data_IF_564721449231
#
_entry.id   IF_564721449231
#
_cell.length_a   1.000
_cell.length_b   1.000
_cell.length_c   1.000
_cell.angle_alpha   90.00
_cell.angle_beta   90.00
_cell.angle_gamma   90.00
#
_symmetry.space_group_name_H-M   'P 1'
#
loop_
_entity.id
_entity.type
_entity.pdbx_description
1 polymer ?
#
# COMPACT_ATOMS: atom_id res chain seq x y z
N UNK A 1 41.11 22.60 -4.85
CA UNK A 1 38.94 22.18 -5.57
C UNK A 1 38.87 23.02 -6.67
N UNK A 2 38.65 21.65 -7.38
CA UNK A 2 38.49 21.62 -8.68
C UNK A 2 36.70 22.03 -8.98
N UNK A 3 36.13 22.01 -8.17
CA UNK A 3 34.66 22.60 -8.60
C UNK A 3 34.14 23.74 -7.62
N UNK A 4 34.15 24.12 -6.51
CA UNK A 4 34.18 25.44 -5.95
C UNK A 4 33.54 24.92 -4.57
N UNK A 5 32.97 23.71 -4.50
CA UNK A 5 32.22 23.03 -3.59
C UNK A 5 32.70 22.51 -2.76
N UNK A 6 32.12 22.73 -1.22
CA UNK A 6 32.14 21.91 0.16
C UNK A 6 31.98 20.39 0.17
N UNK A 7 32.32 19.48 0.64
CA UNK A 7 31.78 18.02 0.62
C UNK A 7 31.67 17.65 1.67
N UNK A 8 30.68 17.61 2.51
CA UNK A 8 30.77 17.59 4.38
C UNK A 8 30.21 16.10 3.84
N UNK A 9 30.92 14.84 4.70
CA UNK A 9 30.18 13.75 5.01
C UNK A 9 29.55 13.63 6.15
N UNK A 10 28.15 13.24 6.13
CA UNK A 10 26.95 12.64 7.27
C UNK A 10 27.44 11.42 7.83
N UNK A 11 27.24 11.24 9.20
CA UNK A 11 27.63 9.98 9.49
C UNK A 11 26.59 9.11 9.84
N UNK A 12 27.04 7.71 9.60
CA UNK A 12 26.02 6.71 9.36
C UNK A 12 24.99 7.05 10.84
N UNK A 13 23.48 6.88 10.17
CA UNK A 13 22.69 6.61 11.18
C UNK A 13 22.32 5.11 11.76
N UNK A 14 22.30 4.55 12.87
CA UNK A 14 22.16 3.16 13.46
C UNK A 14 20.82 3.34 14.05
N UNK A 15 19.81 2.37 14.08
CA UNK A 15 18.67 1.81 14.95
C UNK A 15 18.70 0.35 15.08
N UNK A 16 18.69 0.22 16.46
CA UNK A 16 19.50 -1.34 16.99
C UNK A 16 20.21 -2.10 16.36
N UNK A 17 21.10 -1.76 16.18
CA UNK A 17 22.64 -2.34 15.52
C UNK A 17 22.22 -2.40 13.80
N UNK A 18 21.41 -1.91 13.53
CA UNK A 18 21.28 -1.83 12.10
C UNK A 18 21.49 -0.43 11.73
N UNK A 19 22.39 -0.56 10.58
CA UNK A 19 22.53 0.57 9.71
C UNK A 19 21.38 0.99 8.69
N UNK A 20 21.00 2.36 9.42
CA UNK A 20 20.23 3.19 8.12
C UNK A 20 20.30 3.46 6.86
N UNK A 21 20.04 2.53 5.83
CA UNK A 21 20.84 2.96 4.51
C UNK A 21 19.03 2.42 3.08
N UNK A 22 19.13 3.56 2.62
CA UNK A 22 18.31 3.34 1.55
C UNK A 22 17.96 1.69 0.88
N UNK A 23 18.74 1.35 0.54
CA UNK A 23 18.60 0.05 0.32
C UNK A 23 18.28 -0.96 1.18
N UNK A 24 18.36 -1.17 2.50
CA UNK A 24 18.00 -1.59 3.33
C UNK A 24 16.27 -1.48 3.95
N UNK A 25 16.06 -0.43 3.47
CA UNK A 25 14.84 -0.20 3.59
C UNK A 25 13.89 -0.75 2.11
N UNK A 26 14.36 -0.57 1.32
CA UNK A 26 13.83 -1.15 -0.17
C UNK A 26 14.06 -2.84 0.20
N UNK A 27 14.43 -3.09 0.41
CA UNK A 27 15.01 -4.45 0.76
C UNK A 27 13.67 -5.21 1.89
N UNK A 28 13.37 -4.45 2.85
CA UNK A 28 12.18 -4.95 3.58
C UNK A 28 10.94 -4.33 3.08
N UNK A 29 10.78 -3.43 2.73
CA UNK A 29 9.23 -3.27 1.66
C UNK A 29 9.03 -4.25 0.33
N UNK A 30 10.14 -4.39 -0.19
CA UNK A 30 10.70 -5.72 -0.92
C UNK A 30 9.89 -7.09 -0.29
N UNK A 31 10.04 -7.28 0.75
CA UNK A 31 9.70 -8.43 1.33
C UNK A 31 8.56 -8.06 2.11
N UNK A 32 7.99 -7.38 2.70
CA UNK A 32 6.42 -6.83 2.71
C UNK A 32 6.74 -6.66 4.47
N UNK A 33 8.20 -6.24 4.61
CA UNK A 33 8.70 -5.90 6.16
C UNK A 33 8.60 -4.45 6.54
N UNK A 34 6.94 -3.58 6.35
CA UNK A 34 6.62 -2.27 6.56
C UNK A 34 7.35 -2.40 8.04
N UNK A 35 6.87 -2.74 8.97
CA UNK A 35 7.14 -2.18 10.12
C UNK A 35 8.47 -1.72 10.64
N UNK A 36 9.55 -3.37 10.09
CA UNK A 36 10.86 -2.57 10.05
C UNK A 36 11.38 -1.40 9.12
N UNK A 37 10.89 -1.47 8.10
CA UNK A 37 10.64 -0.33 7.14
C UNK A 37 10.08 0.81 7.95
N UNK A 38 9.16 1.28 8.36
CA UNK A 38 8.81 2.58 9.20
C UNK A 38 9.63 3.04 10.16
N UNK A 39 10.31 1.61 10.87
CA UNK A 39 11.10 2.37 12.14
C UNK A 39 12.25 2.95 11.51
N UNK A 40 13.09 2.24 10.26
CA UNK A 40 14.21 2.37 10.09
C UNK A 40 13.71 4.05 9.24
N UNK A 41 13.07 4.10 8.33
CA UNK A 41 12.11 5.68 8.30
C UNK A 41 11.93 6.68 9.31
N UNK A 42 11.73 6.36 10.09
CA UNK A 42 10.97 7.22 11.29
C UNK A 42 9.50 7.82 11.09
N UNK A 43 9.37 7.02 10.19
CA UNK A 43 7.60 7.39 10.21
C UNK A 43 6.97 6.24 8.84
N UNK A 44 5.43 5.69 9.24
CA UNK A 44 4.88 5.15 8.03
C UNK A 44 5.29 5.45 6.62
N UNK A 45 5.58 4.17 6.26
CA UNK A 45 5.85 4.33 4.92
C UNK A 45 4.45 4.26 3.88
N UNK A 46 4.28 5.40 3.08
CA UNK A 46 3.18 5.49 2.26
C UNK A 46 3.26 5.86 0.85
N UNK A 47 1.83 5.74 0.30
CA UNK A 47 1.99 6.14 -1.07
C UNK A 47 0.25 7.16 -1.29
N UNK A 48 0.55 7.64 -1.99
CA UNK A 48 -0.63 8.82 -2.68
C UNK A 48 -0.33 8.73 -3.94
N UNK A 49 -2.16 8.60 -4.44
CA UNK A 49 -2.16 8.87 -5.85
C UNK A 49 -4.03 8.93 -5.59
N UNK A 50 -4.15 9.14 -6.88
CA UNK A 50 -5.75 9.29 -7.70
C UNK A 50 -6.63 8.10 -7.34
N UNK A 51 -7.72 8.44 -6.66
CA UNK A 51 -8.72 7.52 -7.07
C UNK A 51 -9.44 7.33 -8.01
N UNK A 52 -9.32 5.71 -8.77
CA UNK A 52 -9.81 5.40 -10.45
C UNK A 52 -10.61 4.57 -10.15
N UNK A 53 -11.73 4.47 -10.81
CA UNK A 53 -12.52 3.47 -11.32
C UNK A 53 -12.00 2.28 -11.17
N UNK A 54 -12.13 1.28 -10.71
CA UNK A 54 -12.13 -0.30 -10.72
C UNK A 54 -13.14 -1.33 -10.94
N UNK A 55 -12.94 -2.42 -11.04
CA UNK A 55 -13.92 -3.51 -11.44
C UNK A 55 -14.87 -3.29 -10.09
N UNK A 56 -15.14 -2.90 -9.42
CA UNK A 56 -16.39 -2.93 -7.75
C UNK A 56 -16.71 -4.28 -7.64
N UNK A 57 -15.81 -5.08 -7.78
CA UNK A 57 -15.89 -6.49 -7.15
C UNK A 57 -16.58 -6.75 -5.77
N UNK A 58 -15.52 -5.82 -4.67
CA UNK A 58 -15.36 -5.29 -3.03
C UNK A 58 -17.01 -4.90 -2.94
N UNK A 59 -17.74 -3.84 -3.55
CA UNK A 59 -18.54 -3.30 -3.52
C UNK A 59 -19.54 -4.06 -3.00
N UNK A 60 -20.15 -5.19 -4.08
CA UNK A 60 -21.04 -6.24 -4.18
C UNK A 60 -20.84 -7.52 -2.64
N UNK A 61 -19.63 -7.03 -2.17
CA UNK A 61 -19.42 -8.12 -1.21
C UNK A 61 -19.66 -7.52 0.16
N UNK A 62 -19.80 -6.29 0.34
CA UNK A 62 -19.98 -5.31 1.54
C UNK A 62 -18.65 -4.87 2.11
N UNK A 63 -17.38 -4.47 1.21
CA UNK A 63 -16.44 -4.26 1.12
C UNK A 63 -15.92 -3.09 0.31
N UNK A 64 -16.07 -2.02 -0.02
CA UNK A 64 -16.21 -1.43 -1.42
C UNK A 64 -14.75 -0.71 -1.28
N UNK A 65 -14.18 -0.65 -2.53
CA UNK A 65 -12.88 -0.69 -2.53
C UNK A 65 -12.43 0.97 -3.26
N UNK A 66 -11.23 1.71 -2.92
CA UNK A 66 -10.89 2.38 -3.88
C UNK A 66 -9.48 1.65 -4.54
N UNK A 67 -9.50 1.99 -5.73
CA UNK A 67 -8.34 1.56 -6.74
C UNK A 67 -7.94 2.76 -6.91
N UNK A 68 -6.47 2.94 -6.56
CA UNK A 68 -5.40 4.27 -6.63
C UNK A 68 -4.38 3.72 -7.60
N UNK A 69 -4.29 5.09 -8.79
CA UNK A 69 -3.24 5.16 -9.80
C UNK A 69 -2.12 6.60 -9.02
N UNK A 70 -0.81 5.81 -9.03
CA UNK A 70 0.43 6.17 -8.28
C UNK A 70 0.82 7.23 -9.62
N UNK A 71 0.95 8.62 -9.78
CA UNK A 71 1.62 9.03 -10.78
C UNK A 71 2.73 9.35 -10.52
N UNK A 72 3.47 8.60 -9.40
CA UNK A 72 5.18 8.86 -9.65
C UNK A 72 5.23 7.67 -9.73
N UNK A 73 6.34 7.62 -11.18
CA UNK A 73 6.44 6.26 -11.50
C UNK A 73 8.05 5.87 -10.83
N UNK A 74 8.50 6.13 -9.94
CA UNK A 74 9.47 6.31 -9.18
C UNK A 74 9.46 6.00 -7.85
N UNK A 75 8.12 6.04 -7.58
CA UNK A 75 7.71 5.40 -5.89
C UNK A 75 7.73 4.07 -5.99
N UNK A 76 8.40 3.42 -4.91
CA UNK A 76 8.97 1.91 -4.66
C UNK A 76 7.25 1.76 -4.12
N UNK A 77 6.64 0.10 -4.80
CA UNK A 77 5.92 -0.41 -4.49
C UNK A 77 6.20 -1.33 -3.33
N UNK A 78 5.69 -0.91 -2.10
CA UNK A 78 5.98 -2.53 -1.27
C UNK A 78 5.38 -3.59 -1.75
N UNK A 79 5.91 -5.09 -1.31
CA UNK A 79 5.53 -6.42 -1.77
C UNK A 79 3.72 -6.34 -2.15
N UNK A 80 3.73 -7.77 -2.96
CA UNK A 80 2.70 -7.83 -3.24
C UNK A 80 1.72 -8.42 -1.86
N UNK A 81 0.38 -8.16 -1.25
CA UNK A 81 0.10 -8.85 0.10
C UNK A 81 -1.32 -7.67 0.42
N UNK A 82 -1.85 -8.20 1.19
CA UNK A 82 -2.80 -7.51 2.68
C UNK A 82 -1.98 -7.13 3.43
N UNK A 83 -2.50 -5.83 3.61
CA UNK A 83 -1.87 -4.63 4.81
C UNK A 83 -2.93 -4.19 5.07
N UNK A 84 -2.70 -3.79 6.51
CA UNK A 84 -3.59 -2.83 7.95
C UNK A 84 -2.73 -1.23 7.29
N UNK A 85 -3.92 -0.54 7.40
CA UNK A 85 -3.88 0.98 6.47
C UNK A 85 -4.20 2.04 7.47
N UNK A 86 -3.45 3.13 7.71
CA UNK A 86 -4.43 4.05 7.58
C UNK A 86 -4.70 5.06 6.09
N UNK A 87 -5.56 5.98 6.17
CA UNK A 87 -6.32 6.03 5.20
C UNK A 87 -6.19 7.73 5.39
N UNK A 88 -5.50 8.83 4.26
CA UNK A 88 -5.98 10.34 4.61
C UNK A 88 -6.79 10.92 3.49
N UNK A 89 -7.87 11.09 3.84
CA UNK A 89 -8.72 11.20 3.07
C UNK A 89 -9.41 12.50 3.56
N UNK A 90 -9.72 14.23 2.55
CA UNK A 90 -10.32 15.24 3.00
C UNK A 90 -9.76 15.71 4.19
N UNK A 91 -8.18 15.71 4.31
CA UNK A 91 -7.39 15.80 5.63
C UNK A 91 -7.96 15.35 7.26
N UNK A 92 -8.83 14.31 6.70
CA UNK A 92 -9.21 12.97 7.78
C UNK A 92 -8.52 11.80 7.40
N UNK A 93 -7.79 11.32 8.97
CA UNK A 93 -7.24 9.85 8.87
C UNK A 93 -8.40 8.79 9.42
N UNK A 94 -8.29 7.93 8.26
CA UNK A 94 -9.27 6.56 8.84
C UNK A 94 -8.45 5.13 8.91
N UNK A 95 -8.79 4.06 9.38
CA UNK A 95 -8.05 2.94 8.98
C UNK A 95 -8.83 1.96 8.20
N UNK A 96 -7.79 1.58 7.50
CA UNK A 96 -8.45 0.63 6.43
C UNK A 96 -7.75 -0.49 6.38
N UNK A 97 -7.99 -1.76 5.17
CA UNK A 97 -6.78 -2.32 4.44
C UNK A 97 -6.92 -2.29 3.26
N UNK A 98 -5.62 -2.50 2.27
CA UNK A 98 -5.22 -2.30 1.36
C UNK A 98 -4.81 -3.90 0.61
N UNK A 99 -5.03 -4.24 -0.46
CA UNK A 99 -5.20 -5.04 -1.21
C UNK A 99 -3.31 -4.40 -1.87
N UNK A 100 -1.97 -5.03 -2.28
CA UNK A 100 -1.30 -4.60 -3.41
C UNK A 100 -1.54 -6.11 -3.99
N UNK A 101 -1.56 -6.08 -5.73
CA UNK A 101 -1.80 -6.95 -6.10
C UNK A 101 -1.49 -7.16 -7.77
N UNK A 102 -1.40 -8.04 -8.81
CA UNK A 102 -1.30 -7.86 -10.28
C UNK A 102 -2.97 -7.90 -10.44
N UNK A 103 -3.50 -6.97 -11.45
CA UNK A 103 -4.05 -6.79 -12.74
C UNK A 103 -4.56 -8.14 -12.91
N UNK A 104 -5.54 -9.29 -12.66
CA UNK A 104 -6.04 -10.44 -13.22
C UNK A 104 -5.90 -10.13 -15.19
N UNK A 105 -5.02 -10.48 -15.77
CA UNK A 105 -5.30 -10.29 -17.13
C UNK A 105 -6.41 -11.27 -17.77
N UNK A 106 -7.35 -10.35 -17.94
CA UNK A 106 -8.44 -10.99 -19.13
C UNK A 106 -8.51 -10.27 -20.18
N UNK A 107 -7.92 -11.40 -21.07
CA UNK A 107 -7.76 -11.26 -22.23
C UNK A 107 -7.11 -10.40 -23.03
N UNK A 108 -5.31 -10.91 -23.94
CA UNK A 108 -4.73 -9.66 -24.42
C UNK A 108 -5.73 -9.08 -25.25
N UNK A 109 -5.94 -7.58 -25.26
CA UNK A 109 -6.19 -7.08 -26.46
C UNK A 109 -5.59 -5.52 -25.93
N UNK A 110 -4.34 -5.31 -27.07
CA UNK A 110 -3.78 -4.32 -27.10
C UNK A 110 -2.66 -4.62 -25.79
N UNK A 111 -1.28 -5.48 -25.81
CA UNK A 111 0.03 -4.65 -24.80
C UNK A 111 0.02 -3.95 -23.60
N UNK A 112 -1.19 -4.13 -23.00
CA UNK A 112 -0.90 -3.29 -21.31
C UNK A 112 -0.63 -4.53 -20.37
N UNK A 113 0.83 -4.19 -20.35
CA UNK A 113 1.70 -5.37 -19.19
C UNK A 113 0.81 -4.88 -18.19
N UNK A 114 0.60 -6.70 -17.53
CA UNK A 114 -0.38 -7.08 -16.19
C UNK A 114 0.52 -5.84 -15.21
N UNK A 115 -0.60 -4.42 -14.74
CA UNK A 115 0.19 -3.81 -14.03
C UNK A 115 0.25 -3.85 -12.22
N UNK A 116 0.70 -3.67 -11.42
CA UNK A 116 0.67 -3.79 -9.92
C UNK A 116 -0.62 -2.99 -9.95
N UNK A 117 -1.78 -3.41 -8.85
CA UNK A 117 -2.75 -2.31 -9.13
C UNK A 117 -2.95 -2.35 -7.02
N UNK A 118 -3.51 -0.83 -6.80
CA UNK A 118 -3.66 -0.70 -5.23
C UNK A 118 -4.87 -0.74 -5.08
N UNK A 119 -5.58 -1.40 -3.97
CA UNK A 119 -6.92 -0.97 -3.68
C UNK A 119 -6.66 -1.12 -2.05
N UNK A 120 -7.80 0.06 -1.87
CA UNK A 120 -7.87 0.28 -0.27
C UNK A 120 -9.40 0.08 -0.15
N UNK A 121 -9.77 -0.69 1.36
CA UNK A 121 -10.90 -0.58 2.12
C UNK A 121 -11.14 0.51 2.82
N UNK A 122 -11.49 1.48 2.73
CA UNK A 122 -11.74 2.22 4.10
C UNK A 122 -12.87 1.88 4.63
N UNK A 123 -12.28 1.89 5.81
CA UNK A 123 -13.49 1.10 7.19
C UNK A 123 -14.15 2.50 7.51
N UNK A 124 -15.83 2.38 7.58
CA UNK A 124 -16.91 3.00 8.08
C UNK A 124 -17.06 4.45 7.02
N UNK A 125 -16.48 4.49 6.09
CA UNK A 125 -16.20 4.94 5.10
C UNK A 125 -17.41 5.24 3.73
N UNK A 126 -18.56 5.76 3.67
CA UNK A 126 -19.34 5.98 2.62
C UNK A 126 -19.32 6.98 1.21
N UNK A 127 -18.51 7.65 1.66
CA UNK A 127 -18.70 8.80 0.56
C UNK A 127 -18.04 8.45 -0.84
N UNK A 128 -17.91 9.19 -2.16
CA UNK A 128 -18.03 8.33 -3.37
C UNK A 128 -16.78 9.67 -3.56
N UNK A 129 -15.32 8.92 -3.89
CA UNK A 129 -14.03 10.30 -3.43
C UNK A 129 -13.57 9.63 -5.38
N UNK A 130 -14.05 9.49 -6.10
CA UNK A 130 -13.34 9.49 -7.39
C UNK A 130 -12.86 11.01 -8.13
N UNK A 131 -11.37 10.47 -8.80
CA UNK A 131 -10.84 11.99 -9.04
C UNK A 131 -9.86 12.50 -7.63
N UNK A 132 -10.07 12.12 -6.43
CA UNK A 132 -9.99 12.71 -5.36
C UNK A 132 -7.92 11.81 -4.91
N UNK A 133 -7.23 13.05 -4.49
CA UNK A 133 -6.19 12.46 -3.80
C UNK A 133 -5.78 12.01 -2.78
N UNK A 134 -5.91 10.35 -2.21
CA UNK A 134 -5.76 10.11 -1.17
C UNK A 134 -4.52 9.44 -0.59
N UNK A 135 -3.91 9.54 0.56
CA UNK A 135 -2.54 8.61 1.16
C UNK A 135 -2.72 7.20 1.63
N UNK A 136 -2.37 6.23 1.09
CA UNK A 136 -2.50 5.49 2.19
C UNK A 136 -1.01 5.24 3.15
N UNK A 137 -1.28 4.92 4.27
CA UNK A 137 -0.08 4.76 5.49
C UNK A 137 0.31 3.18 5.39
N UNK A 138 1.36 2.83 5.10
CA UNK A 138 1.33 0.63 5.67
C UNK A 138 1.81 0.85 7.21
N UNK A 139 1.05 0.12 7.26
CA UNK A 139 1.29 -0.31 9.33
C UNK A 139 1.97 -1.53 9.32
N UNK A 140 1.12 -2.22 8.72
CA UNK A 140 1.34 -3.80 9.26
C UNK A 140 1.02 -5.16 7.66
N UNK A 141 1.75 -5.73 7.68
CA UNK A 141 1.49 -6.58 6.70
C UNK A 141 0.79 -7.79 6.99
N UNK A 142 -0.10 -8.68 6.59
CA UNK A 142 -1.19 -8.83 7.41
C UNK A 142 -1.15 -10.75 6.51
N UNK A 143 -0.92 -11.01 5.28
CA UNK A 143 -0.90 -12.01 4.02
C UNK A 143 -0.74 -11.40 2.76
N UNK A 144 -0.25 -13.35 2.19
CA UNK A 144 0.07 -12.78 1.07
C UNK A 144 -1.56 -12.45 0.22
N UNK A 145 -1.24 -12.58 -1.01
CA UNK A 145 -2.32 -12.63 -2.41
C UNK A 145 -2.77 -13.95 -2.68
N UNK A 146 -4.16 -13.91 -2.31
CA UNK A 146 -4.17 -15.50 -2.57
C UNK A 146 -5.75 -15.36 -3.73
N UNK A 147 -5.50 -16.20 -4.42
CA UNK A 147 -7.46 -16.51 -5.14
C UNK A 147 -8.35 -17.35 -4.32
N UNK A 148 -9.25 -17.32 -4.61
CA UNK A 148 -10.81 -17.75 -3.94
C UNK A 148 -11.76 -18.79 -4.29
N UNK A 149 -12.15 -19.43 -4.30
CA UNK A 149 -12.72 -20.27 -4.93
C UNK A 149 -14.02 -19.73 -5.21
N UNK A 150 -14.45 -18.77 -4.66
CA UNK A 150 -15.76 -18.16 -4.35
C UNK A 150 -15.97 -17.07 -3.92
N UNK A 151 -17.53 -16.10 -4.16
CA UNK A 151 -17.36 -15.15 -4.15
C UNK A 151 -17.42 -14.99 -2.35
N UNK A 152 -17.96 -16.08 -2.17
CA UNK A 152 -18.57 -16.33 -0.66
C UNK A 152 -16.95 -16.34 0.49
N UNK A 153 -16.41 -17.28 -0.11
CA UNK A 153 -15.03 -17.38 0.36
C UNK A 153 -14.36 -16.08 0.79
N UNK A 154 -14.30 -15.36 -0.16
CA UNK A 154 -13.60 -13.68 -0.40
C UNK A 154 -14.09 -13.17 0.36
N UNK A 155 -15.73 -13.61 0.64
CA UNK A 155 -16.47 -12.36 1.65
C UNK A 155 -15.65 -12.37 2.92
N UNK A 156 -16.09 -13.87 3.15
CA UNK A 156 -15.30 -14.61 4.84
C UNK A 156 -14.18 -14.11 5.35
N UNK A 157 -12.99 -14.34 4.13
CA UNK A 157 -11.66 -13.47 4.29
C UNK A 157 -11.97 -12.03 4.65
N UNK A 158 -11.78 -11.38 3.33
CA UNK A 158 -12.26 -9.88 3.53
C UNK A 158 -12.91 -9.76 5.57
N UNK A 159 -13.93 -10.42 5.77
CA UNK A 159 -14.12 -10.04 7.27
C UNK A 159 -13.13 -10.08 8.40
N UNK A 160 -12.62 -11.34 7.93
CA UNK A 160 -11.33 -11.79 8.90
C UNK A 160 -10.43 -10.84 9.26
N UNK A 161 -10.06 -10.14 7.54
CA UNK A 161 -8.81 -9.24 7.38
C UNK A 161 -9.62 -7.85 8.13
N UNK A 162 -10.61 -7.53 8.06
CA UNK A 162 -11.32 -6.66 8.76
C UNK A 162 -11.01 -6.70 10.20
N UNK A 163 -10.99 -7.38 11.16
CA UNK A 163 -10.79 -7.68 11.93
C UNK A 163 -9.44 -7.89 12.86
N UNK A 164 -8.46 -8.24 11.69
CA UNK A 164 -7.39 -8.35 12.13
C UNK A 164 -6.92 -7.27 11.57
N UNK A 165 -6.73 -6.31 10.96
CA UNK A 165 -6.52 -5.28 10.26
C UNK A 165 -6.94 -4.10 12.43
N UNK A 166 -8.18 -4.16 12.05
CA UNK A 166 -8.68 -3.20 13.57
C UNK A 166 -7.75 -3.28 14.68
N UNK A 167 -7.22 -4.84 14.78
CA UNK A 167 -6.26 -5.16 16.35
C UNK A 167 -5.10 -4.56 15.88
N UNK A 168 -4.21 -4.64 14.50
CA UNK A 168 -3.23 -4.04 14.34
C UNK A 168 -3.14 -2.56 14.22
N UNK A 169 -3.74 -1.51 14.42
CA UNK A 169 -4.13 -0.12 14.12
C UNK A 169 -4.95 0.55 15.40
#
# INVERSE_FOLDING_TARGET
>A
MEYGFEVQKVKEQEHENITISSSKIRELLNNGDVVNANKLLGHEYSITGIVVKGNSIGRNLGFPTANIEVADEYKLIAAIGVYACRVLVNGKIYKGMSNIGYRPTIEKANNEESGITIEVNIFDFNETIYGEEITIFFVNWMRDEHKFPSKQALAHQLSKDKIHALELL
#
